data_IF_533609257827
#
_entry.id   IF_533609257827
#
_cell.length_a   1.000
_cell.length_b   1.000
_cell.length_c   1.000
_cell.angle_alpha   90.00
_cell.angle_beta   90.00
_cell.angle_gamma   90.00
#
_symmetry.space_group_name_H-M   'P 1'
#
loop_
_entity.id
_entity.type
_entity.pdbx_description
1 polymer ?
#
# COMPACT_ATOMS: atom_id res chain seq x y z
N UNK A 1 11.81 25.57 -4.25
CA UNK A 1 12.12 24.55 -3.98
C UNK A 1 12.92 24.38 -5.32
N UNK A 2 13.83 24.48 -6.27
CA UNK A 2 14.11 24.39 -7.39
C UNK A 2 13.62 23.35 -8.21
N UNK A 3 12.95 23.69 -9.39
CA UNK A 3 11.97 22.64 -10.38
C UNK A 3 12.82 21.70 -10.94
N UNK A 4 13.85 21.21 -10.49
CA UNK A 4 14.54 20.53 -11.13
C UNK A 4 14.11 18.91 -10.57
N UNK A 5 14.03 17.79 -11.92
CA UNK A 5 13.96 16.02 -11.70
C UNK A 5 14.57 16.13 -10.85
N UNK A 6 13.97 14.48 -9.96
CA UNK A 6 15.60 14.07 -9.73
C UNK A 6 16.43 13.40 -10.13
N UNK A 7 15.83 13.15 -11.41
CA UNK A 7 17.13 12.59 -12.74
C UNK A 7 17.99 14.18 -12.66
N UNK A 8 17.56 15.22 -13.07
CA UNK A 8 18.87 16.08 -13.65
C UNK A 8 19.45 16.76 -12.45
N UNK A 9 18.79 16.16 -10.70
CA UNK A 9 19.69 16.41 -9.65
C UNK A 9 20.50 15.41 -9.34
N UNK A 10 20.35 14.27 -9.43
CA UNK A 10 21.19 12.95 -10.08
C UNK A 10 22.36 13.31 -10.58
N UNK A 11 22.26 13.86 -12.37
CA UNK A 11 23.48 14.64 -13.11
C UNK A 11 23.97 15.27 -12.60
N UNK A 12 23.44 16.69 -11.48
CA UNK A 12 24.21 17.77 -11.50
C UNK A 12 25.27 16.99 -10.18
N UNK A 13 24.91 16.53 -9.28
CA UNK A 13 25.44 15.40 -8.23
C UNK A 13 27.16 14.65 -9.41
N UNK A 14 26.32 14.00 -9.79
CA UNK A 14 28.01 13.23 -10.53
C UNK A 14 28.88 13.97 -10.89
N UNK A 15 28.17 15.35 -11.45
CA UNK A 15 28.95 16.19 -12.22
C UNK A 15 29.83 16.86 -11.37
N UNK A 16 29.14 17.19 -9.98
CA UNK A 16 29.92 17.94 -9.28
C UNK A 16 30.92 17.38 -8.22
N UNK A 17 30.40 15.69 -8.14
CA UNK A 17 31.49 14.73 -7.50
C UNK A 17 32.67 15.19 -8.64
N UNK A 18 32.79 14.76 -10.06
CA UNK A 18 33.64 14.09 -11.08
C UNK A 18 34.34 15.27 -10.85
N UNK A 19 33.80 17.11 -10.50
CA UNK A 19 34.69 18.06 -10.62
C UNK A 19 35.63 18.28 -9.47
N UNK A 20 35.03 17.55 -8.11
CA UNK A 20 35.37 17.81 -6.77
C UNK A 20 36.72 16.24 -6.80
N UNK A 21 36.80 15.40 -7.42
CA UNK A 21 37.72 14.16 -7.61
C UNK A 21 38.67 14.44 -8.55
N UNK A 22 38.82 15.30 -9.83
CA UNK A 22 39.62 16.32 -10.91
C UNK A 22 40.53 16.72 -9.45
N UNK A 23 40.21 17.31 -8.34
CA UNK A 23 40.55 18.95 -7.51
C UNK A 23 40.25 18.42 -6.13
N UNK A 24 40.87 17.59 -5.62
CA UNK A 24 40.81 17.65 -4.07
C UNK A 24 41.50 18.73 -3.25
N UNK A 25 42.29 19.28 -3.81
CA UNK A 25 42.12 20.33 -3.06
C UNK A 25 41.52 22.32 -3.12
N UNK A 26 40.79 21.21 -4.58
CA UNK A 26 39.90 22.42 -4.36
C UNK A 26 38.43 22.63 -3.45
N UNK A 27 38.75 23.29 -2.33
CA UNK A 27 37.26 23.21 -1.35
C UNK A 27 36.09 24.10 -1.84
N UNK A 28 36.08 24.83 -2.97
CA UNK A 28 35.56 25.24 -3.93
C UNK A 28 34.29 24.07 -4.76
N UNK A 29 34.64 23.00 -5.08
CA UNK A 29 34.57 22.31 -5.96
C UNK A 29 34.14 20.63 -4.76
N UNK A 30 34.55 20.76 -3.51
CA UNK A 30 34.06 20.11 -2.41
C UNK A 30 32.72 20.56 -1.72
N UNK A 31 32.24 21.91 -1.49
CA UNK A 31 31.53 22.51 -1.26
C UNK A 31 30.32 22.31 -2.29
N UNK A 32 30.56 22.38 -3.66
CA UNK A 32 29.53 22.22 -4.44
C UNK A 32 28.89 20.92 -4.85
N UNK A 33 30.10 19.83 -4.17
CA UNK A 33 29.38 18.33 -4.00
C UNK A 33 28.54 18.40 -3.23
N UNK A 34 29.07 18.60 -1.76
CA UNK A 34 27.92 19.00 -0.84
C UNK A 34 27.26 19.32 -0.70
N UNK A 35 26.23 20.39 -1.59
CA UNK A 35 25.35 21.01 -1.78
C UNK A 35 24.42 20.12 -2.86
N UNK A 36 25.33 19.95 -4.28
CA UNK A 36 24.26 18.89 -4.78
C UNK A 36 24.27 17.43 -3.85
N UNK A 37 24.87 17.02 -3.38
CA UNK A 37 24.01 15.89 -2.37
C UNK A 37 22.96 16.21 -2.03
N UNK A 38 23.51 17.67 -0.91
CA UNK A 38 21.96 17.85 -0.06
C UNK A 38 20.86 17.96 -0.82
N UNK A 39 21.25 18.66 -1.53
CA UNK A 39 19.50 18.76 -2.87
C UNK A 39 19.03 18.06 -3.27
N UNK A 40 20.03 17.02 -4.06
CA UNK A 40 18.97 15.29 -3.95
C UNK A 40 18.86 14.39 -2.95
N UNK A 41 19.51 14.65 -1.83
CA UNK A 41 18.96 13.69 -0.55
C UNK A 41 17.70 14.42 -0.44
N UNK A 42 17.24 15.68 0.06
CA UNK A 42 16.23 16.35 -0.08
C UNK A 42 15.30 16.25 -0.57
N UNK A 43 15.61 16.18 -2.44
CA UNK A 43 14.54 15.54 -3.19
C UNK A 43 13.72 14.38 -3.38
N UNK A 44 14.82 13.62 -2.85
CA UNK A 44 14.67 11.87 -2.09
C UNK A 44 13.86 11.65 -1.10
N UNK A 45 14.60 12.56 -0.29
CA UNK A 45 13.46 11.89 1.30
C UNK A 45 12.12 12.96 1.04
N UNK A 46 12.18 13.53 0.01
CA UNK A 46 10.39 14.89 -0.05
C UNK A 46 9.36 13.18 -1.01
N UNK A 47 9.85 12.72 -2.17
CA UNK A 47 9.46 11.94 -2.74
C UNK A 47 9.34 10.64 -1.90
N UNK A 48 10.17 9.77 -1.00
CA UNK A 48 9.87 9.38 0.32
C UNK A 48 8.61 9.15 1.18
N UNK A 49 9.06 10.81 1.56
CA UNK A 49 7.67 11.22 2.56
C UNK A 49 6.37 10.78 1.93
N UNK A 50 5.97 11.53 0.88
CA UNK A 50 4.97 11.56 -0.57
C UNK A 50 4.45 9.66 -0.65
N UNK A 51 5.65 9.06 -0.70
CA UNK A 51 5.26 7.93 -0.83
C UNK A 51 4.50 7.00 0.46
N UNK A 52 5.31 7.48 1.48
CA UNK A 52 5.11 6.78 3.04
C UNK A 52 3.57 7.52 3.16
N UNK A 53 2.94 8.69 2.91
CA UNK A 53 1.82 9.16 3.16
C UNK A 53 1.02 8.20 2.70
N UNK A 54 1.35 8.32 0.75
CA UNK A 54 0.16 7.45 -0.13
C UNK A 54 -0.14 6.36 0.96
N UNK A 55 0.94 5.44 0.98
CA UNK A 55 0.71 3.96 1.64
C UNK A 55 -0.74 4.06 2.91
N UNK A 56 0.12 4.93 4.00
CA UNK A 56 -0.51 4.83 4.93
C UNK A 56 -2.11 4.96 4.57
N UNK A 57 -2.35 5.96 3.91
CA UNK A 57 -3.88 6.33 3.57
C UNK A 57 -4.60 5.08 2.76
N UNK A 58 -3.77 4.49 1.76
CA UNK A 58 -4.16 3.06 1.44
C UNK A 58 -4.55 2.27 2.53
N UNK A 59 -3.39 2.19 3.54
CA UNK A 59 -3.83 0.74 3.86
C UNK A 59 -4.59 1.13 5.57
N UNK A 60 -5.13 2.09 5.66
CA UNK A 60 -6.26 2.73 6.49
C UNK A 60 -7.69 2.47 5.77
N UNK A 61 -7.48 3.05 4.17
CA UNK A 61 -8.82 2.78 4.06
C UNK A 61 -8.89 0.97 3.39
N UNK A 62 -7.76 0.06 3.11
CA UNK A 62 -8.11 -1.06 3.63
C UNK A 62 -8.51 -1.86 5.13
N UNK A 63 -7.72 -1.23 5.67
CA UNK A 63 -8.78 -1.22 6.87
C UNK A 63 -9.84 -1.40 7.43
N UNK A 64 -10.27 -0.23 6.81
CA UNK A 64 -11.47 0.19 6.75
C UNK A 64 -12.91 -0.36 6.61
N UNK A 65 -12.39 -1.12 4.77
CA UNK A 65 -13.18 -2.06 4.06
C UNK A 65 -13.05 -3.37 4.79
N UNK A 66 -11.89 -4.13 5.46
CA UNK A 66 -11.45 -5.25 6.09
C UNK A 66 -12.34 -5.33 7.32
N UNK A 67 -13.02 -4.49 8.24
CA UNK A 67 -13.29 -4.10 9.21
C UNK A 67 -14.89 -4.27 9.13
N UNK A 68 -15.76 -3.70 7.40
CA UNK A 68 -16.80 -3.38 6.92
C UNK A 68 -16.94 -4.77 6.77
N UNK A 69 -16.41 -5.63 6.16
CA UNK A 69 -16.77 -7.12 5.57
C UNK A 69 -16.96 -8.18 6.66
N UNK A 70 -15.67 -7.83 7.86
CA UNK A 70 -15.64 -8.65 8.62
C UNK A 70 -16.80 -8.71 9.80
N UNK A 71 -17.64 -7.61 9.27
CA UNK A 71 -18.82 -7.33 10.72
C UNK A 71 -20.16 -7.29 9.77
N UNK A 72 -19.97 -7.42 8.23
CA UNK A 72 -21.06 -8.14 7.60
C UNK A 72 -21.05 -9.77 7.56
N UNK A 73 -19.98 -10.15 7.92
CA UNK A 73 -19.59 -11.86 7.74
C UNK A 73 -20.45 -12.42 8.90
N UNK A 74 -19.64 -11.45 10.25
CA UNK A 74 -20.68 -11.35 11.78
C UNK A 74 -22.07 -11.49 11.64
N UNK A 75 -22.77 -10.61 11.05
CA UNK A 75 -24.12 -10.40 10.65
C UNK A 75 -24.58 -12.10 10.28
N UNK A 76 -24.00 -12.20 8.59
CA UNK A 76 -24.48 -13.11 8.05
C UNK A 76 -24.41 -14.36 8.85
N UNK A 77 -23.18 -14.72 9.63
CA UNK A 77 -23.16 -15.76 10.70
C UNK A 77 -24.32 -15.91 11.64
N UNK A 78 -24.69 -14.55 12.48
CA UNK A 78 -25.31 -14.60 13.65
C UNK A 78 -26.97 -15.27 13.09
N UNK A 79 -27.71 -14.47 11.86
CA UNK A 79 -28.65 -14.45 11.06
C UNK A 79 -29.20 -15.96 10.66
N UNK A 80 -27.56 -16.55 10.48
CA UNK A 80 -27.39 -18.11 9.66
C UNK A 80 -27.95 -19.68 10.99
N UNK A 81 -26.89 -18.72 12.38
CA UNK A 81 -27.22 -19.27 13.86
C UNK A 81 -29.09 -19.19 14.01
N UNK A 82 -29.14 -18.07 13.79
CA UNK A 82 -30.50 -17.84 14.13
C UNK A 82 -31.72 -18.30 13.41
N UNK A 83 -31.33 -18.43 12.05
CA UNK A 83 -32.40 -19.13 11.20
C UNK A 83 -32.15 -20.82 11.43
N UNK A 84 -30.88 -21.21 11.79
CA UNK A 84 -30.94 -22.64 12.02
C UNK A 84 -31.92 -23.30 12.98
N UNK A 85 -31.58 -22.02 14.06
CA UNK A 85 -32.89 -22.09 15.40
C UNK A 85 -34.13 -22.51 15.18
N UNK A 86 -34.52 -21.76 13.93
CA UNK A 86 -36.08 -21.50 13.95
C UNK A 86 -36.46 -23.21 12.63
N UNK A 87 -35.21 -23.68 11.62
CA UNK A 87 -35.88 -24.78 11.30
C UNK A 87 -35.45 -26.22 12.04
N UNK A 88 -35.36 -26.14 13.18
CA UNK A 88 -35.14 -27.08 14.06
C UNK A 88 -36.62 -27.90 14.71
N UNK A 89 -37.63 -26.58 14.51
CA UNK A 89 -39.16 -26.81 15.44
C UNK A 89 -39.84 -27.71 14.12
N UNK A 90 -39.62 -28.49 12.91
CA UNK A 90 -40.08 -28.62 11.59
C UNK A 90 -39.04 -29.63 11.16
N UNK A 91 -39.11 -30.53 11.14
CA UNK A 91 -37.87 -31.85 10.87
C UNK A 91 -38.24 -32.05 8.99
N UNK A 92 -37.79 -32.97 8.43
CA UNK A 92 -36.96 -34.11 8.80
C UNK A 92 -35.06 -33.70 8.07
N UNK A 93 -34.49 -34.71 8.75
CA UNK A 93 -32.68 -34.66 8.16
C UNK A 93 -32.24 -33.30 7.98
N UNK A 94 -30.50 -33.61 8.60
CA UNK A 94 -29.84 -32.33 7.78
C UNK A 94 -29.24 -32.75 6.80
N UNK A 95 -29.11 -32.12 5.76
CA UNK A 95 -28.19 -31.99 4.54
C UNK A 95 -26.48 -31.95 4.72
N UNK A 96 -25.36 -32.16 4.32
CA UNK A 96 -24.57 -32.35 4.70
C UNK A 96 -23.76 -31.27 4.29
N UNK A 97 -23.24 -30.37 5.09
CA UNK A 97 -22.93 -28.91 4.80
C UNK A 97 -22.01 -28.54 3.59
N UNK A 98 -21.56 -30.00 2.94
CA UNK A 98 -20.82 -30.15 1.66
C UNK A 98 -21.14 -29.79 0.87
N UNK A 99 -22.46 -29.27 0.56
CA UNK A 99 -23.57 -29.20 -0.71
C UNK A 99 -23.80 -27.47 -0.72
N UNK A 100 -23.63 -27.22 0.34
CA UNK A 100 -23.80 -25.96 0.15
C UNK A 100 -22.73 -24.94 -0.35
N UNK A 101 -21.08 -25.26 -0.07
CA UNK A 101 -20.50 -24.50 -0.63
C UNK A 101 -20.20 -24.55 -1.75
N UNK A 102 -20.75 -24.98 -2.57
CA UNK A 102 -20.22 -25.23 -4.14
C UNK A 102 -21.31 -23.89 -5.23
N UNK A 103 -22.69 -23.90 -4.46
CA UNK A 103 -23.27 -22.58 -5.05
C UNK A 103 -22.84 -21.29 -5.25
N UNK A 104 -22.30 -21.27 -3.73
CA UNK A 104 -22.10 -19.49 -3.92
C UNK A 104 -20.62 -18.98 -4.40
N UNK A 105 -19.56 -20.29 -4.55
CA UNK A 105 -18.25 -19.73 -5.81
C UNK A 105 -18.34 -20.14 -7.37
N UNK A 106 -20.03 -20.94 -7.40
CA UNK A 106 -19.93 -21.10 -9.02
C UNK A 106 -20.53 -20.34 -9.76
N UNK A 107 -21.66 -19.54 -9.13
CA UNK A 107 -22.08 -18.01 -9.60
C UNK A 107 -21.38 -16.83 -9.69
N UNK A 108 -19.62 -16.63 -9.24
CA UNK A 108 -19.21 -15.61 -9.54
C UNK A 108 -18.05 -15.39 -10.68
N UNK A 109 -17.80 -16.65 -11.28
CA UNK A 109 -17.19 -17.12 -12.54
C UNK A 109 -17.91 -16.61 -13.79
N UNK A 110 -18.53 -16.46 -14.06
CA UNK A 110 -19.96 -16.19 -15.28
C UNK A 110 -20.82 -15.09 -15.20
N UNK A 111 -20.47 -13.56 -14.94
CA UNK A 111 -20.88 -12.21 -15.83
C UNK A 111 -20.43 -11.30 -15.48
#
# INVERSE_FOLDING_TARGET
MSGKSLNDLARDLARARAAADRRPDDKAAEIRFHEARIAYLEAELFLCRKDLAHWQLRSMALGRALRRRVAAYRRLAETASKGAIKRRSRGPAPVPAQAVLFEIVGQGVAA
#
